data_IF_244364825173
#
_entry.id   IF_244364825173
#
_cell.length_a   1.000
_cell.length_b   1.000
_cell.length_c   1.000
_cell.angle_alpha   90.00
_cell.angle_beta   90.00
_cell.angle_gamma   90.00
#
_symmetry.space_group_name_H-M   'P 1'
#
loop_
_entity.id
_entity.type
_entity.pdbx_description
1 polymer ?
#
# COMPACT_ATOMS: atom_id res chain seq x y z
N UNK A 1 12.74 -11.22 -25.84
CA UNK A 1 12.42 -12.31 -24.92
C UNK A 1 13.94 -12.67 -24.43
N UNK A 2 14.99 -12.31 -24.67
CA UNK A 2 16.42 -12.69 -24.16
C UNK A 2 16.69 -12.00 -22.82
N UNK A 3 16.55 -10.92 -22.87
CA UNK A 3 16.53 -10.06 -21.86
C UNK A 3 16.42 -10.08 -20.45
N UNK A 4 15.04 -10.48 -20.20
CA UNK A 4 14.64 -10.72 -19.06
C UNK A 4 14.78 -12.16 -18.26
N UNK A 5 14.94 -12.88 -19.11
CA UNK A 5 15.81 -14.55 -18.29
C UNK A 5 16.98 -14.40 -17.76
N UNK A 6 17.89 -12.93 -18.37
CA UNK A 6 19.52 -12.30 -17.65
C UNK A 6 19.38 -12.43 -16.11
N UNK A 7 18.63 -11.35 -16.03
CA UNK A 7 18.34 -10.99 -14.86
C UNK A 7 17.68 -11.39 -13.61
N UNK A 8 16.39 -12.71 -13.78
CA UNK A 8 16.13 -13.78 -12.61
C UNK A 8 17.31 -14.60 -12.55
N UNK A 9 17.76 -14.77 -13.42
CA UNK A 9 19.45 -15.59 -12.99
C UNK A 9 20.37 -15.28 -12.00
N UNK A 10 20.64 -14.11 -12.35
CA UNK A 10 21.25 -13.28 -10.87
C UNK A 10 20.81 -13.17 -9.85
N UNK A 11 19.72 -12.64 -9.95
CA UNK A 11 19.30 -12.81 -8.36
C UNK A 11 18.64 -14.11 -7.75
N UNK A 12 18.44 -15.02 -8.22
CA UNK A 12 18.58 -16.84 -7.70
C UNK A 12 20.22 -17.19 -7.30
N UNK A 13 21.12 -16.64 -8.09
CA UNK A 13 22.33 -16.76 -7.36
C UNK A 13 22.53 -16.48 -6.20
N UNK A 14 22.11 -15.09 -6.00
CA UNK A 14 22.49 -14.16 -5.37
C UNK A 14 21.79 -14.86 -3.39
N UNK A 15 20.61 -15.25 -4.13
CA UNK A 15 19.60 -15.80 -2.99
C UNK A 15 19.98 -16.81 -2.41
N UNK A 16 21.14 -17.97 -3.32
CA UNK A 16 21.64 -19.27 -2.73
C UNK A 16 22.37 -18.87 -2.27
N UNK A 17 23.31 -17.78 -2.87
CA UNK A 17 24.41 -17.64 -1.96
C UNK A 17 24.54 -17.43 -0.53
N UNK A 18 23.25 -16.44 0.08
CA UNK A 18 23.32 -15.84 1.18
C UNK A 18 22.65 -17.25 1.93
N UNK A 19 21.74 -18.36 1.43
CA UNK A 19 21.38 -19.38 2.21
C UNK A 19 22.70 -20.34 2.91
N UNK A 20 23.67 -20.39 1.46
CA UNK A 20 24.38 -21.09 2.39
C UNK A 20 25.37 -20.77 3.26
N UNK A 21 25.49 -19.51 3.49
CA UNK A 21 26.42 -18.99 4.39
C UNK A 21 25.46 -18.78 5.81
N UNK A 22 24.40 -18.50 6.37
CA UNK A 22 23.68 -18.71 7.16
C UNK A 22 23.36 -20.47 7.70
N UNK A 23 23.45 -21.41 6.45
CA UNK A 23 23.71 -22.82 6.93
C UNK A 23 25.17 -23.41 7.91
N UNK A 24 26.19 -22.95 7.63
CA UNK A 24 27.69 -23.06 7.33
C UNK A 24 27.71 -22.84 8.86
N UNK A 25 26.88 -21.91 9.65
CA UNK A 25 27.16 -21.27 11.11
C UNK A 25 26.64 -22.29 12.00
N UNK A 26 25.95 -22.98 11.55
CA UNK A 26 25.06 -23.48 12.57
C UNK A 26 25.39 -24.92 13.24
N UNK A 27 26.56 -25.35 12.92
CA UNK A 27 27.15 -26.97 13.29
C UNK A 27 28.60 -27.06 14.46
N UNK A 28 28.40 -25.48 15.17
CA UNK A 28 29.71 -25.89 15.98
C UNK A 28 28.90 -25.57 17.28
N UNK A 29 27.95 -26.76 17.83
CA UNK A 29 27.57 -26.68 18.98
C UNK A 29 28.94 -27.55 20.11
N UNK A 30 29.25 -26.76 21.09
CA UNK A 30 30.06 -26.63 21.89
C UNK A 30 29.19 -27.06 23.26
N UNK A 31 29.00 -27.96 24.13
CA UNK A 31 28.36 -28.14 25.32
C UNK A 31 28.63 -27.28 26.40
N UNK A 32 27.95 -25.89 26.53
CA UNK A 32 28.16 -25.36 27.90
C UNK A 32 27.57 -25.96 28.96
N UNK A 33 28.31 -26.23 30.07
CA UNK A 33 27.31 -26.50 31.58
C UNK A 33 26.88 -25.12 31.56
N UNK A 34 25.93 -25.63 32.32
CA UNK A 34 24.81 -24.64 32.92
C UNK A 34 25.82 -23.78 34.09
N UNK A 35 26.39 -22.76 33.92
CA UNK A 35 27.05 -21.49 35.06
C UNK A 35 25.62 -20.49 34.29
N UNK A 36 24.64 -20.06 35.68
CA UNK A 36 23.60 -19.23 35.12
C UNK A 36 24.61 -17.52 35.50
N UNK A 37 25.22 -17.04 34.54
CA UNK A 37 25.97 -15.77 33.92
C UNK A 37 24.67 -14.59 34.71
N UNK A 38 25.34 -13.81 35.43
CA UNK A 38 24.89 -12.36 35.90
C UNK A 38 23.76 -11.75 34.76
N UNK A 39 23.85 -11.63 33.27
CA UNK A 39 23.11 -11.99 32.38
C UNK A 39 21.55 -12.94 32.34
N UNK A 40 21.45 -13.84 33.22
CA UNK A 40 20.04 -14.89 33.75
C UNK A 40 19.57 -13.85 34.26
N UNK A 41 19.70 -12.84 35.19
CA UNK A 41 18.78 -11.95 36.20
C UNK A 41 18.37 -11.03 35.14
N UNK A 42 19.15 -10.58 34.18
CA UNK A 42 18.86 -9.67 33.23
C UNK A 42 17.69 -9.92 32.19
N UNK A 43 17.43 -11.26 32.32
CA UNK A 43 16.12 -11.47 31.51
C UNK A 43 14.74 -11.55 32.04
N UNK A 44 14.93 -11.48 33.15
CA UNK A 44 13.27 -11.86 33.68
C UNK A 44 12.68 -10.78 33.56
N UNK A 45 13.38 -9.54 34.57
CA UNK A 45 12.93 -8.21 34.60
C UNK A 45 12.39 -7.13 33.16
N UNK A 46 13.55 -8.12 32.13
CA UNK A 46 13.72 -7.40 30.91
C UNK A 46 11.79 -8.01 30.22
N UNK A 47 11.66 -9.13 30.53
CA UNK A 47 10.19 -9.63 29.62
C UNK A 47 9.37 -8.84 30.54
N UNK A 48 9.35 -8.66 31.72
CA UNK A 48 7.95 -7.65 32.49
C UNK A 48 8.21 -6.27 31.77
N UNK A 49 9.56 -5.47 31.49
CA UNK A 49 9.54 -4.27 30.78
C UNK A 49 8.05 -3.70 30.00
N UNK A 50 8.26 -2.45 30.58
CA UNK A 50 6.77 -2.35 29.86
C UNK A 50 6.87 -1.57 28.19
N UNK A 51 7.55 -1.15 27.82
CA UNK A 51 8.44 -0.84 26.72
C UNK A 51 7.54 -1.78 25.13
N UNK A 52 7.72 -3.69 25.96
CA UNK A 52 7.19 -4.09 24.99
C UNK A 52 5.91 -4.35 24.73
N UNK A 53 5.08 -3.35 25.68
CA UNK A 53 3.52 -2.58 24.70
C UNK A 53 3.34 -2.38 24.12
N UNK A 54 4.11 -1.25 23.77
CA UNK A 54 4.37 -0.37 22.76
C UNK A 54 4.51 -1.06 21.45
N UNK A 55 5.05 -1.84 21.13
CA UNK A 55 5.32 -2.60 19.92
C UNK A 55 4.00 -3.01 18.83
N UNK A 56 2.99 -3.90 20.11
CA UNK A 56 1.82 -4.16 19.75
C UNK A 56 0.88 -3.35 18.62
N UNK A 57 1.08 -1.89 19.62
CA UNK A 57 0.05 -0.74 18.79
C UNK A 57 0.74 0.15 17.77
N UNK A 58 2.48 -0.06 17.58
CA UNK A 58 3.03 0.55 16.69
C UNK A 58 3.19 -0.27 15.39
N UNK A 59 2.65 -1.40 15.30
CA UNK A 59 2.15 -2.07 13.74
C UNK A 59 0.92 -1.51 13.43
N UNK A 60 1.00 0.01 12.42
CA UNK A 60 -0.18 0.61 11.72
C UNK A 60 -0.41 -0.11 10.70
N UNK A 61 -1.42 -0.69 9.98
CA UNK A 61 -1.77 -1.45 9.47
C UNK A 61 -1.53 -0.47 7.92
N UNK A 62 -0.88 -0.60 6.68
CA UNK A 62 -0.37 -0.51 5.87
C UNK A 62 -1.46 -1.05 4.65
N UNK A 63 -1.50 -0.20 3.50
CA UNK A 63 -3.21 -1.14 2.91
C UNK A 63 -2.02 -2.29 2.23
N UNK A 64 -2.60 -2.97 2.32
CA UNK A 64 -1.55 -4.76 1.74
C UNK A 64 -1.92 -4.85 0.12
N UNK A 65 -1.03 -5.29 -0.51
CA UNK A 65 -2.07 -5.97 -1.45
C UNK A 65 -2.50 -7.46 -1.35
N UNK A 66 -3.35 -7.18 -2.53
CA UNK A 66 -4.65 -8.04 -2.73
C UNK A 66 -4.39 -8.42 -4.30
N UNK A 67 -4.70 -9.67 -4.09
CA UNK A 67 -4.69 -10.14 -4.95
C UNK A 67 -6.07 -10.01 -6.02
N UNK A 68 -5.91 -9.17 -7.27
CA UNK A 68 -6.84 -8.72 -8.08
C UNK A 68 -7.11 -10.00 -8.89
N UNK A 69 -8.71 -10.70 -8.71
CA UNK A 69 -8.65 -11.69 -9.81
C UNK A 69 -9.06 -11.19 -11.13
N UNK A 70 -7.97 -11.42 -11.95
CA UNK A 70 -7.63 -11.25 -13.31
C UNK A 70 -8.89 -11.70 -13.45
N UNK A 71 -10.03 -11.66 -14.08
CA UNK A 71 -11.22 -12.00 -14.65
C UNK A 71 -10.42 -11.90 -16.64
N UNK A 72 -10.36 -13.06 -17.03
CA UNK A 72 -9.93 -13.28 -18.30
C UNK A 72 -11.14 -12.76 -18.96
N UNK A 73 -10.88 -11.63 -19.51
CA UNK A 73 -11.03 -11.06 -20.44
C UNK A 73 -11.87 -11.76 -21.95
N UNK A 74 -12.01 -12.77 -22.02
CA UNK A 74 -12.20 -13.70 -23.02
C UNK A 74 -13.68 -13.55 -23.83
N UNK A 75 -14.15 -12.36 -23.71
CA UNK A 75 -14.91 -11.93 -24.71
C UNK A 75 -14.31 -11.54 -25.96
N UNK A 76 -14.29 -12.65 -26.59
CA UNK A 76 -14.58 -13.36 -27.84
C UNK A 76 -15.03 -12.38 -28.80
N UNK A 77 -14.78 -10.91 -29.54
CA UNK A 77 -15.83 -10.32 -30.07
C UNK A 77 -16.63 -11.42 -30.89
N UNK A 78 -18.09 -11.47 -31.05
CA UNK A 78 -18.36 -11.99 -32.34
C UNK A 78 -18.84 -11.22 -32.79
N UNK A 79 -18.29 -11.44 -34.08
CA UNK A 79 -18.64 -10.86 -35.30
C UNK A 79 -19.89 -11.38 -35.66
N UNK A 80 -20.88 -10.28 -36.63
CA UNK A 80 -22.23 -11.18 -37.12
C UNK A 80 -21.46 -11.51 -38.64
N UNK A 81 -22.01 -12.46 -39.22
CA UNK A 81 -21.55 -13.64 -40.25
C UNK A 81 -21.50 -13.12 -41.40
N UNK A 82 -22.25 -11.96 -41.74
CA UNK A 82 -22.47 -11.35 -43.10
C UNK A 82 -21.23 -10.81 -43.37
N UNK A 83 -20.11 -9.79 -42.09
CA UNK A 83 -19.13 -9.64 -42.36
C UNK A 83 -18.18 -10.07 -42.96
N UNK A 84 -18.42 -12.18 -43.05
CA UNK A 84 -17.65 -12.70 -44.05
C UNK A 84 -17.81 -12.75 -45.69
N UNK A 85 -18.77 -11.37 -45.75
CA UNK A 85 -19.45 -11.90 -47.22
C UNK A 85 -18.67 -10.73 -48.16
N UNK A 86 -18.43 -9.35 -47.39
CA UNK A 86 -17.56 -8.84 -47.80
C UNK A 86 -16.51 -8.71 -48.24
N UNK A 87 -16.07 -8.80 -49.23
CA UNK A 87 -14.65 -9.29 -49.64
C UNK A 87 -14.25 -8.23 -50.29
N UNK A 88 -12.68 -8.04 -50.63
CA UNK A 88 -12.38 -6.45 -51.07
C UNK A 88 -10.60 -7.08 -51.19
N UNK A 89 -9.92 -6.12 -52.04
CA UNK A 89 -8.37 -6.30 -52.02
C UNK A 89 -8.01 -4.77 -51.06
N UNK A 90 -6.93 -5.59 -50.11
CA UNK A 90 -6.66 -4.19 -49.24
C UNK A 90 -5.42 -3.48 -50.15
N UNK A 91 -5.20 -2.14 -50.48
CA UNK A 91 -3.87 -1.51 -51.36
C UNK A 91 -3.84 -1.45 -49.89
N UNK A 92 -4.05 -0.27 -49.29
CA UNK A 92 -3.77 0.61 -48.17
C UNK A 92 -4.96 0.37 -46.82
N UNK A 93 -4.09 0.69 -45.43
CA UNK A 93 -4.42 0.69 -44.37
C UNK A 93 -4.47 2.34 -44.02
N UNK A 94 -5.18 3.18 -43.28
CA UNK A 94 -4.74 4.20 -42.93
C UNK A 94 -5.24 4.33 -41.34
N UNK A 95 -3.95 4.38 -40.42
CA UNK A 95 -4.95 4.49 -38.75
C UNK A 95 -4.30 5.68 -38.30
N UNK A 96 -5.49 6.71 -38.10
CA UNK A 96 -5.82 7.90 -37.65
C UNK A 96 -5.86 7.87 -35.97
N UNK A 97 -5.82 9.35 -35.38
CA UNK A 97 -6.16 9.61 -34.10
C UNK A 97 -5.16 8.83 -32.67
N UNK A 98 -3.78 7.95 -33.35
CA UNK A 98 -2.86 8.07 -31.88
C UNK A 98 -2.25 9.23 -32.26
N UNK A 99 -2.01 9.51 -30.74
CA UNK A 99 -0.75 10.33 -30.07
C UNK A 99 0.52 9.15 -29.92
N UNK A 100 0.07 8.03 -29.28
CA UNK A 100 0.98 7.05 -28.51
C UNK A 100 1.82 6.45 -29.39
N UNK A 101 1.21 6.01 -30.58
CA UNK A 101 2.33 5.00 -31.76
C UNK A 101 2.57 5.83 -33.06
N UNK A 102 3.42 5.45 -33.11
CA UNK A 102 3.69 5.73 -34.33
C UNK A 102 3.46 4.91 -35.65
N UNK A 103 3.13 5.39 -36.67
CA UNK A 103 2.74 4.50 -38.20
C UNK A 103 3.65 3.64 -38.36
N UNK A 104 4.65 3.27 -38.08
CA UNK A 104 5.79 1.89 -37.91
C UNK A 104 4.78 0.96 -37.01
N UNK A 105 4.52 1.55 -35.47
CA UNK A 105 3.83 0.07 -34.83
C UNK A 105 2.76 -0.84 -35.66
N UNK A 106 2.03 0.57 -35.70
CA UNK A 106 0.95 -0.13 -36.84
C UNK A 106 0.73 -0.76 -38.03
N UNK A 107 1.53 -0.87 -38.50
CA UNK A 107 2.09 -1.22 -40.21
C UNK A 107 2.40 -2.62 -39.94
N UNK A 108 3.12 -3.86 -38.65
CA UNK A 108 3.31 -4.53 -38.35
C UNK A 108 1.67 -5.36 -38.26
N UNK A 109 0.79 -4.64 -37.78
CA UNK A 109 -0.55 -5.58 -37.65
C UNK A 109 -0.84 -6.06 -39.21
N UNK A 110 -0.58 -5.27 -40.14
CA UNK A 110 -1.56 -5.14 -41.34
C UNK A 110 -0.93 -5.25 -42.34
N UNK A 111 0.18 -5.29 -42.40
CA UNK A 111 1.00 -5.51 -43.66
C UNK A 111 1.21 -7.19 -44.04
N UNK A 112 1.15 -7.99 -43.56
CA UNK A 112 0.56 -9.39 -44.37
C UNK A 112 -0.70 -9.37 -45.03
N UNK A 113 -1.51 -8.36 -44.78
CA UNK A 113 -3.11 -8.56 -45.39
C UNK A 113 -3.02 -7.45 -46.54
N UNK A 114 -1.94 -6.58 -47.10
CA UNK A 114 -1.28 -5.54 -47.89
C UNK A 114 -1.76 -6.94 -49.01
N UNK A 115 -2.14 -5.86 -49.99
CA UNK A 115 -2.14 -6.49 -51.66
C UNK A 115 -2.98 -7.85 -51.93
N UNK A 116 -3.77 -8.26 -50.80
CA UNK A 116 -4.67 -10.03 -50.29
C UNK A 116 -5.93 -9.29 -50.59
N UNK A 117 -6.88 -10.32 -51.13
CA UNK A 117 -8.01 -10.47 -50.43
C UNK A 117 -8.64 -10.59 -49.32
N UNK A 118 -9.23 -9.55 -48.74
CA UNK A 118 -9.58 -9.61 -47.10
C UNK A 118 -11.05 -9.40 -47.08
N UNK A 119 -11.45 -9.92 -46.08
CA UNK A 119 -12.83 -9.66 -45.34
C UNK A 119 -12.93 -8.61 -44.25
N UNK A 120 -14.71 -8.53 -44.56
CA UNK A 120 -14.51 -6.69 -43.34
C UNK A 120 -14.20 -7.50 -41.50
N UNK A 121 -14.28 -8.70 -41.52
CA UNK A 121 -14.04 -9.21 -40.28
C UNK A 121 -12.96 -8.82 -40.03
N UNK A 122 -12.02 -9.56 -40.88
CA UNK A 122 -9.92 -9.39 -40.97
C UNK A 122 -9.57 -7.95 -40.86
N UNK A 123 -10.39 -6.51 -41.08
CA UNK A 123 -10.35 -5.36 -40.68
C UNK A 123 -10.44 -5.65 -39.51
N UNK A 124 -11.95 -5.81 -38.56
CA UNK A 124 -12.22 -5.46 -37.46
C UNK A 124 -11.22 -5.91 -36.51
N UNK A 125 -10.71 -7.51 -36.72
CA UNK A 125 -9.42 -8.03 -36.10
C UNK A 125 -8.24 -7.08 -35.57
N UNK A 126 -7.80 -6.97 -36.74
CA UNK A 126 -6.76 -5.58 -36.78
C UNK A 126 -7.03 -4.47 -35.95
N UNK A 127 -8.45 -3.88 -36.10
CA UNK A 127 -8.75 -2.96 -35.03
C UNK A 127 -8.42 -3.19 -33.81
N UNK A 128 -9.26 -4.71 -33.65
CA UNK A 128 -9.02 -5.51 -31.84
C UNK A 128 -7.50 -5.47 -31.51
N UNK A 129 -6.69 -5.84 -32.59
CA UNK A 129 -5.63 -5.76 -32.00
C UNK A 129 -4.97 -4.41 -31.59
N UNK A 130 -5.07 -3.23 -32.21
CA UNK A 130 -4.92 -1.99 -32.25
C UNK A 130 -5.54 -1.94 -30.67
N UNK A 131 -6.86 -1.94 -30.47
CA UNK A 131 -6.91 -1.88 -28.77
C UNK A 131 -6.48 -2.70 -27.86
N UNK A 132 -6.40 -4.00 -28.29
CA UNK A 132 -5.46 -4.86 -27.41
C UNK A 132 -3.99 -4.63 -27.26
N UNK A 133 -3.50 -3.41 -28.26
CA UNK A 133 -1.97 -3.23 -28.21
C UNK A 133 -1.98 -1.97 -27.20
N UNK A 134 -3.30 -0.81 -27.46
CA UNK A 134 -3.71 0.54 -25.68
C UNK A 134 -3.77 -0.31 -24.27
N UNK A 135 -4.57 -1.40 -24.73
CA UNK A 135 -5.26 -2.01 -22.89
C UNK A 135 -3.82 -2.80 -22.31
N UNK A 136 -2.69 -3.39 -23.30
CA UNK A 136 -1.70 -4.23 -22.81
C UNK A 136 -0.85 -2.92 -22.31
N UNK A 137 -1.11 -2.02 -22.88
CA UNK A 137 0.16 -0.51 -22.25
C UNK A 137 -0.54 0.42 -21.00
N UNK A 138 -1.76 -0.04 -20.71
CA UNK A 138 -1.99 0.25 -19.69
C UNK A 138 -4.02 1.30 -20.36
N UNK A 139 -4.05 1.71 -21.48
CA UNK A 139 -4.88 2.75 -21.69
C UNK A 139 -6.15 2.32 -21.86
N UNK A 140 -6.85 1.87 -20.72
CA UNK A 140 -7.99 0.77 -20.68
C UNK A 140 -9.17 1.77 -21.17
N UNK A 141 -9.56 3.13 -21.48
CA UNK A 141 -10.17 4.05 -22.14
C UNK A 141 -10.39 4.00 -23.72
N UNK A 142 -9.00 3.41 -24.29
CA UNK A 142 -8.63 4.02 -25.56
C UNK A 142 -9.23 2.53 -26.60
N UNK A 143 -10.09 2.87 -28.01
CA UNK A 143 -10.14 1.90 -28.64
C UNK A 143 -9.80 2.20 -29.88
N UNK A 144 -9.80 1.25 -30.48
CA UNK A 144 -9.58 1.63 -31.90
C UNK A 144 -11.24 1.12 -32.83
N UNK A 145 -11.24 1.89 -33.79
CA UNK A 145 -13.17 1.58 -34.49
C UNK A 145 -12.82 1.84 -35.86
N UNK A 146 -13.52 1.32 -36.58
CA UNK A 146 -13.79 1.12 -38.19
C UNK A 146 -15.10 2.01 -38.25
N UNK A 147 -14.55 3.12 -38.81
CA UNK A 147 -15.55 4.32 -38.92
C UNK A 147 -16.84 3.82 -40.17
N UNK A 148 -17.82 3.54 -40.83
CA UNK A 148 -19.01 3.43 -41.74
C UNK A 148 -18.24 4.21 -42.56
N UNK A 149 -17.74 3.55 -43.75
CA UNK A 149 -17.06 4.26 -45.26
C UNK A 149 -17.44 3.58 -45.98
N UNK A 150 -17.39 3.72 -47.29
CA UNK A 150 -16.91 2.78 -48.63
C UNK A 150 -15.61 2.47 -49.05
N UNK A 151 -15.22 1.34 -49.29
CA UNK A 151 -14.31 0.71 -49.36
C UNK A 151 -13.90 1.20 -50.88
N UNK A 152 -13.61 2.08 -51.32
CA UNK A 152 -13.13 2.58 -52.30
C UNK A 152 -11.60 2.28 -52.77
N UNK A 153 -11.03 1.79 -53.93
CA UNK A 153 -9.66 1.49 -54.41
C UNK A 153 -8.80 0.69 -53.54
N UNK A 154 -9.36 -0.01 -51.95
CA UNK A 154 -8.91 -0.51 -51.49
C UNK A 154 -8.26 -0.43 -50.28
N UNK A 155 -8.88 0.79 -50.00
CA UNK A 155 -8.29 1.92 -48.55
C UNK A 155 -9.23 1.65 -47.76
N UNK A 156 -8.45 1.73 -46.98
CA UNK A 156 -9.42 1.08 -45.44
C UNK A 156 -8.75 2.09 -44.06
N UNK A 157 -9.72 2.85 -43.40
CA UNK A 157 -9.51 3.44 -42.48
C UNK A 157 -9.64 2.91 -40.74
N UNK A 158 -9.04 3.22 -40.11
CA UNK A 158 -8.83 2.95 -38.74
C UNK A 158 -8.55 3.77 -37.90
N UNK A 159 -9.59 4.12 -36.83
CA UNK A 159 -10.17 5.50 -36.00
C UNK A 159 -9.58 5.03 -34.85
N UNK A 160 -8.34 5.32 -34.06
CA UNK A 160 -8.48 5.38 -32.88
C UNK A 160 -8.62 6.06 -31.83
N UNK A 161 -9.17 6.09 -31.39
CA UNK A 161 -10.43 7.40 -30.30
C UNK A 161 -9.05 6.81 -28.44
N UNK A 162 -8.16 7.45 -28.72
CA UNK A 162 -7.54 7.87 -27.40
C UNK A 162 -8.34 8.38 -25.79
N UNK A 163 -9.14 7.15 -24.72
CA UNK A 163 -9.77 7.60 -24.05
C UNK A 163 -9.26 8.61 -22.81
N UNK A 164 -9.87 9.38 -22.56
CA UNK A 164 -9.59 10.21 -21.39
C UNK A 164 -10.64 10.88 -20.47
N UNK A 165 -10.28 11.47 -18.86
CA UNK A 165 -11.60 11.48 -18.14
C UNK A 165 -11.81 13.21 -18.26
N UNK A 166 -12.92 13.62 -18.93
CA UNK A 166 -13.26 15.46 -19.09
C UNK A 166 -14.07 16.22 -18.04
N UNK A 167 -14.16 15.32 -16.95
CA UNK A 167 -15.19 16.03 -15.85
C UNK A 167 -14.85 14.56 -14.70
N UNK A 168 -14.62 15.02 -13.41
CA UNK A 168 -15.06 14.16 -12.21
C UNK A 168 -15.96 14.98 -11.46
N UNK A 169 -17.01 14.61 -10.96
CA UNK A 169 -18.07 14.93 -10.46
C UNK A 169 -18.01 13.86 -9.27
N UNK A 170 -18.05 15.04 -7.72
CA UNK A 170 -18.60 14.05 -6.78
C UNK A 170 -19.34 13.94 -5.97
N UNK A 171 -20.27 12.69 -5.14
CA UNK A 171 -21.28 12.56 -5.23
C UNK A 171 -21.02 12.13 -3.00
N UNK A 172 -22.08 12.46 -2.61
CA UNK A 172 -22.04 12.09 -0.81
C UNK A 172 -21.59 13.03 -0.08
N UNK A 173 -21.40 12.84 1.10
CA UNK A 173 -20.59 13.70 2.12
C UNK A 173 -19.51 13.61 1.77
N UNK A 174 -18.67 15.11 2.14
CA UNK A 174 -17.81 15.54 2.00
C UNK A 174 -17.31 15.90 3.31
N UNK A 175 -16.85 15.36 4.28
CA UNK A 175 -16.24 15.71 5.85
C UNK A 175 -15.20 16.53 5.86
N UNK A 176 -13.98 16.57 5.08
CA UNK A 176 -12.83 17.25 4.87
C UNK A 176 -12.52 18.23 3.89
N UNK A 177 -11.44 18.74 3.43
CA UNK A 177 -11.00 19.80 2.74
C UNK A 177 -11.22 19.24 1.19
N UNK A 178 -12.40 20.23 0.83
CA UNK A 178 -12.78 20.16 -0.94
C UNK A 178 -11.10 19.93 -1.49
N UNK A 179 -10.41 21.06 -1.12
CA UNK A 179 -8.75 21.28 -1.62
C UNK A 179 -8.47 19.94 -1.84
N UNK A 180 -8.32 18.59 -0.84
CA UNK A 180 -7.57 17.91 -1.58
C UNK A 180 -8.02 16.94 -2.27
N UNK A 181 -9.06 17.04 -2.57
CA UNK A 181 -10.20 16.02 -3.32
C UNK A 181 -9.92 16.75 -4.86
N UNK A 182 -9.87 17.50 -4.73
CA UNK A 182 -10.15 18.89 -6.14
C UNK A 182 -8.64 18.55 -6.44
N UNK A 183 -7.57 18.18 -5.65
CA UNK A 183 -5.77 18.07 -6.08
C UNK A 183 -5.75 16.79 -6.84
N UNK A 184 -6.52 15.58 -6.20
CA UNK A 184 -6.78 14.28 -6.42
C UNK A 184 -7.30 13.78 -8.22
N UNK A 185 -8.41 14.78 -8.30
CA UNK A 185 -9.48 15.43 -9.69
C UNK A 185 -8.38 15.84 -10.60
N UNK A 186 -7.62 16.49 -10.28
CA UNK A 186 -6.68 17.49 -10.80
C UNK A 186 -5.51 16.28 -11.24
N UNK A 187 -5.54 15.28 -10.72
CA UNK A 187 -4.42 14.21 -10.89
C UNK A 187 -5.00 13.49 -12.12
N UNK A 188 -6.20 12.97 -11.60
CA UNK A 188 -6.92 11.69 -13.11
C UNK A 188 -7.02 12.55 -13.97
N UNK A 189 -7.24 14.02 -14.53
CA UNK A 189 -8.11 14.86 -15.37
C UNK A 189 -6.19 15.68 -16.22
N UNK A 190 -5.23 15.14 -15.41
CA UNK A 190 -3.63 15.64 -16.28
C UNK A 190 -3.67 14.01 -16.87
N UNK A 191 -4.08 12.95 -16.79
CA UNK A 191 -4.11 11.31 -17.62
C UNK A 191 -4.85 11.66 -18.76
N UNK A 192 -4.25 11.98 -19.77
CA UNK A 192 -4.64 11.86 -21.02
C UNK A 192 -3.73 11.37 -22.35
N UNK A 193 -4.15 10.59 -22.75
CA UNK A 193 -5.50 9.37 -22.37
C UNK A 193 -4.93 9.20 -21.16
N UNK A 194 -5.93 8.28 -20.38
CA UNK A 194 -6.35 7.33 -19.66
C UNK A 194 -5.19 6.59 -19.04
N UNK A 195 -4.63 6.40 -18.16
CA UNK A 195 -3.46 5.04 -17.88
C UNK A 195 -4.22 4.41 -16.90
N UNK A 196 -4.35 3.18 -16.85
CA UNK A 196 -5.01 2.81 -15.64
C UNK A 196 -4.49 2.31 -14.52
N UNK A 197 -3.32 2.88 -14.06
CA UNK A 197 -2.31 3.15 -12.99
C UNK A 197 -2.56 4.48 -12.63
N UNK A 198 -3.00 5.45 -13.50
CA UNK A 198 -3.13 6.84 -12.77
C UNK A 198 -4.64 6.88 -12.07
N UNK A 199 -5.50 6.19 -12.82
CA UNK A 199 -6.92 5.82 -12.10
C UNK A 199 -6.89 5.49 -11.12
N UNK A 200 -6.27 4.30 -10.60
CA UNK A 200 -6.06 3.26 -9.60
C UNK A 200 -5.45 3.68 -8.83
N UNK A 201 -4.49 4.56 -8.54
CA UNK A 201 -3.55 5.23 -7.94
C UNK A 201 -4.26 6.49 -7.05
N UNK A 202 -4.95 6.99 -7.87
CA UNK A 202 -5.80 8.15 -7.52
C UNK A 202 -7.08 7.68 -6.68
N UNK A 203 -7.88 6.65 -7.41
CA UNK A 203 -8.83 6.49 -6.59
C UNK A 203 -8.27 5.71 -5.36
N UNK A 204 -7.30 4.68 -5.21
CA UNK A 204 -6.69 4.30 -3.56
C UNK A 204 -6.23 5.23 -2.95
N UNK A 205 -5.59 6.91 -2.99
CA UNK A 205 -5.52 7.47 -2.61
C UNK A 205 -6.62 8.22 -1.84
N UNK A 206 -7.77 8.03 -2.83
CA UNK A 206 -8.98 8.71 -2.07
C UNK A 206 -9.42 7.87 -0.84
N UNK A 207 -9.63 6.57 -1.31
CA UNK A 207 -9.89 5.46 -0.29
C UNK A 207 -9.50 5.19 0.77
N UNK A 208 -7.56 5.71 1.08
CA UNK A 208 -6.81 5.67 1.95
C UNK A 208 -6.41 7.18 2.94
N UNK A 209 -7.34 7.76 2.67
CA UNK A 209 -8.25 9.03 3.51
C UNK A 209 -8.92 8.47 4.52
N UNK A 210 -8.62 9.09 5.99
CA UNK A 210 -9.64 8.41 7.07
C UNK A 210 -10.84 8.32 6.85
N UNK A 211 -11.68 7.49 7.35
CA UNK A 211 -13.06 7.24 6.89
C UNK A 211 -13.31 7.21 5.96
N UNK A 212 -13.07 7.57 5.19
CA UNK A 212 -13.50 7.62 3.48
C UNK A 212 -13.36 6.53 3.04
N UNK A 213 -14.44 5.84 2.16
CA UNK A 213 -14.67 4.71 1.21
C UNK A 213 -15.04 5.19 -0.14
N UNK A 214 -14.68 5.21 -1.50
CA UNK A 214 -14.51 5.10 -2.48
C UNK A 214 -15.72 4.48 -3.20
N UNK A 215 -16.52 4.81 -4.48
CA UNK A 215 -16.63 4.13 -5.69
C UNK A 215 -17.00 4.82 -6.81
N UNK A 216 -16.29 4.56 -7.82
CA UNK A 216 -16.39 4.77 -9.00
C UNK A 216 -17.03 4.24 -10.25
N UNK A 217 -17.61 5.38 -11.12
CA UNK A 217 -18.96 5.32 -11.96
C UNK A 217 -17.86 5.86 -13.14
N UNK A 218 -17.91 4.92 -14.91
CA UNK A 218 -17.32 6.08 -15.85
C UNK A 218 -18.75 5.58 -16.98
N UNK A 219 -19.24 6.97 -17.17
CA UNK A 219 -20.16 7.27 -18.26
C UNK A 219 -19.50 7.99 -19.32
N UNK A 220 -20.31 7.14 -20.62
CA UNK A 220 -19.31 8.08 -21.63
C UNK A 220 -19.80 10.11 -21.64
N UNK A 221 -18.69 10.47 -22.26
CA UNK A 221 -19.67 12.05 -21.81
C UNK A 221 -20.35 12.28 -23.28
N UNK A 222 -21.46 13.22 -22.81
CA UNK A 222 -22.44 14.10 -23.84
C UNK A 222 -21.55 14.58 -25.21
N UNK A 223 -20.62 15.34 -24.52
CA UNK A 223 -20.05 16.31 -25.22
C UNK A 223 -19.11 16.21 -26.02
N UNK A 224 -17.72 15.29 -25.89
CA UNK A 224 -16.79 15.36 -26.73
C UNK A 224 -16.43 13.71 -27.03
N UNK A 225 -16.71 13.12 -28.29
CA UNK A 225 -15.69 11.87 -28.53
C UNK A 225 -14.69 11.07 -27.38
N UNK A 226 -14.77 9.86 -27.21
CA UNK A 226 -13.79 9.53 -26.27
C UNK A 226 -13.68 10.33 -25.17
N UNK A 227 -14.31 10.90 -24.37
CA UNK A 227 -13.95 11.45 -23.17
C UNK A 227 -15.31 10.56 -22.56
N UNK A 228 -14.47 10.64 -21.14
CA UNK A 228 -15.32 9.54 -20.13
C UNK A 228 -15.70 10.54 -19.15
N UNK A 229 -16.94 10.63 -18.52
CA UNK A 229 -17.38 11.43 -17.06
C UNK A 229 -16.81 10.47 -16.02
N UNK A 230 -16.51 10.87 -15.15
CA UNK A 230 -16.33 9.95 -14.11
C UNK A 230 -17.65 10.77 -12.42
N UNK A 231 -18.00 9.59 -11.97
CA UNK A 231 -18.30 10.17 -10.51
C UNK A 231 -18.01 9.35 -9.47
N UNK A 232 -17.63 9.98 -8.83
CA UNK A 232 -16.69 9.63 -7.28
C UNK A 232 -17.72 9.77 -6.04
N UNK A 233 -18.57 8.45 -5.69
CA UNK A 233 -19.54 8.18 -5.00
C UNK A 233 -18.36 7.98 -3.55
N UNK A 234 -18.68 8.96 -2.35
CA UNK A 234 -17.71 9.18 -1.56
C UNK A 234 -18.66 8.55 -0.24
N UNK A 235 -18.41 7.50 0.84
CA UNK A 235 -19.18 6.93 1.91
C UNK A 235 -18.17 6.99 3.04
N UNK A 236 -18.42 7.69 4.49
CA UNK A 236 -17.95 7.99 5.33
C UNK A 236 -18.60 7.28 6.53
N UNK A 237 -17.06 6.94 7.18
CA UNK A 237 -17.47 6.11 8.47
C UNK A 237 -16.96 7.25 9.47
N UNK A 238 -17.43 7.91 10.74
CA UNK A 238 -17.10 8.62 11.62
C UNK A 238 -16.42 8.23 12.32
N UNK A 239 -16.51 7.13 13.38
CA UNK A 239 -16.15 6.34 14.55
C UNK A 239 -16.43 5.17 14.17
N UNK A 240 -15.53 4.83 14.45
CA UNK A 240 -15.04 2.90 14.75
C UNK A 240 -14.40 2.50 16.59
N UNK A 241 -14.26 1.47 16.73
CA UNK A 241 -14.20 1.14 17.70
C UNK A 241 -13.98 -0.53 18.05
N UNK A 242 -13.19 -1.01 18.67
CA UNK A 242 -12.88 -2.23 19.05
C UNK A 242 -12.84 -2.40 20.47
N UNK A 243 -13.48 -3.94 21.36
CA UNK A 243 -12.88 -4.29 22.42
C UNK A 243 -12.58 -5.91 22.40
N UNK A 244 -11.85 -6.02 23.23
CA UNK A 244 -11.05 -7.56 23.13
C UNK A 244 -10.36 -8.49 24.80
N UNK A 245 -10.80 -9.30 24.66
CA UNK A 245 -9.66 -10.11 25.81
C UNK A 245 -8.83 -10.94 25.22
N UNK A 246 -7.78 -11.13 25.81
CA UNK A 246 -6.77 -11.62 25.18
C UNK A 246 -5.83 -12.76 26.37
N UNK A 247 -5.33 -13.70 26.24
CA UNK A 247 -4.62 -14.41 27.00
C UNK A 247 -2.72 -14.27 26.77
N UNK A 248 -2.42 -13.23 25.92
CA UNK A 248 -0.68 -12.92 25.26
C UNK A 248 -0.16 -12.86 26.09
N UNK A 249 -0.45 -12.00 27.72
CA UNK A 249 0.54 -11.55 28.54
C UNK A 249 0.99 -13.17 29.19
N UNK A 250 2.35 -12.83 29.70
CA UNK A 250 2.99 -13.43 30.94
C UNK A 250 2.46 -13.20 31.97
N UNK A 251 3.27 -14.64 32.90
CA UNK A 251 2.93 -14.82 34.35
C UNK A 251 3.13 -13.21 35.18
N UNK A 252 3.81 -12.54 34.69
CA UNK A 252 4.50 -11.21 35.27
C UNK A 252 3.29 -10.04 34.76
N UNK A 253 3.01 -9.86 33.67
CA UNK A 253 2.66 -8.90 33.38
C UNK A 253 1.16 -9.45 32.84
N UNK A 254 0.56 -10.08 33.83
CA UNK A 254 -0.82 -10.54 33.76
C UNK A 254 -1.65 -11.26 32.02
N UNK A 255 -1.39 -13.15 32.68
CA UNK A 255 -2.08 -13.51 31.42
C UNK A 255 -3.15 -13.27 30.76
N UNK A 256 -4.39 -12.48 31.27
CA UNK A 256 -5.36 -12.10 30.95
C UNK A 256 -5.31 -10.14 30.71
N UNK A 257 -5.71 -9.98 29.37
CA UNK A 257 -5.77 -8.68 29.22
C UNK A 257 -6.99 -8.63 28.59
N UNK A 258 -7.49 -7.41 29.06
CA UNK A 258 -8.56 -6.42 28.24
C UNK A 258 -7.80 -5.31 27.45
N UNK A 259 -8.26 -5.33 26.30
CA UNK A 259 -8.05 -4.24 25.40
C UNK A 259 -9.21 -3.62 24.81
N UNK A 260 -9.15 -1.99 24.70
CA UNK A 260 -10.07 -1.13 24.13
C UNK A 260 -9.43 -0.26 23.08
N UNK A 261 -10.47 0.11 22.23
CA UNK A 261 -9.72 0.93 21.54
C UNK A 261 -10.79 2.01 20.51
N UNK A 262 -10.42 2.88 20.26
CA UNK A 262 -12.03 4.01 19.88
C UNK A 262 -11.07 5.09 18.45
N UNK A 263 -11.40 4.86 17.23
CA UNK A 263 -11.49 6.25 16.54
C UNK A 263 -11.95 6.70 16.07
N UNK A 264 -11.88 8.09 15.84
CA UNK A 264 -12.72 9.10 15.48
C UNK A 264 -12.49 9.64 14.01
N UNK A 265 -12.35 9.96 12.81
CA UNK A 265 -12.18 10.20 11.28
C UNK A 265 -12.82 11.65 10.90
N UNK A 266 -12.00 12.41 10.47
CA UNK A 266 -12.66 13.86 10.22
C UNK A 266 -13.60 14.70 11.56
N UNK A 267 -12.87 14.60 12.55
CA UNK A 267 -14.17 15.30 13.74
C UNK A 267 -13.62 16.72 13.57
N UNK A 268 -12.47 16.80 13.08
CA UNK A 268 -11.76 18.36 12.88
C UNK A 268 -12.05 19.00 11.55
N UNK A 269 -12.81 17.46 10.44
CA UNK A 269 -13.18 18.51 9.23
C UNK A 269 -11.52 18.53 8.64
N UNK A 270 -10.48 18.09 8.52
CA UNK A 270 -9.76 17.59 7.99
C UNK A 270 -8.63 16.36 7.17
N UNK A 271 -10.08 15.41 6.99
CA UNK A 271 -9.61 13.96 6.84
C UNK A 271 -8.58 13.36 7.83
N UNK A 272 -8.32 13.95 9.34
CA UNK A 272 -7.51 13.43 10.40
C UNK A 272 -8.64 12.34 10.67
N UNK A 273 -7.42 11.51 11.30
CA UNK A 273 -7.25 10.01 12.16
C UNK A 273 -7.15 10.10 13.41
N UNK A 274 -7.96 10.82 14.48
CA UNK A 274 -7.66 10.46 16.00
C UNK A 274 -7.85 9.39 16.75
N UNK A 275 -7.69 8.95 17.63
CA UNK A 275 -8.20 7.21 18.44
C UNK A 275 -7.29 7.27 19.80
N UNK A 276 -7.85 6.68 20.54
CA UNK A 276 -7.60 6.42 22.07
C UNK A 276 -7.52 5.00 22.18
N UNK A 277 -6.41 3.71 22.66
CA UNK A 277 -6.33 3.05 22.83
C UNK A 277 -6.02 2.39 23.92
N UNK A 278 -5.87 1.48 24.72
CA UNK A 278 -5.79 0.85 26.03
C UNK A 278 -5.37 -0.51 26.19
N UNK A 279 -4.70 -1.44 27.20
CA UNK A 279 -4.50 -2.37 27.42
C UNK A 279 -4.62 -2.56 29.08
N UNK A 280 -5.10 -3.34 29.47
CA UNK A 280 -5.04 -3.43 31.26
C UNK A 280 -5.36 -5.04 31.23
N UNK A 281 -4.83 -5.80 32.26
CA UNK A 281 -4.85 -7.04 32.70
C UNK A 281 -5.74 -7.07 33.95
N UNK A 282 -6.22 -8.27 34.42
CA UNK A 282 -7.54 -8.52 35.46
C UNK A 282 -6.82 -7.96 36.81
N UNK A 283 -5.32 -8.25 36.63
CA UNK A 283 -4.89 -7.39 37.99
C UNK A 283 -3.83 -5.95 37.68
N UNK A 284 -5.01 -4.52 37.92
CA UNK A 284 -4.82 -3.58 37.24
C UNK A 284 -3.25 -3.06 37.21
N UNK A 285 -2.85 -3.62 38.50
CA UNK A 285 -1.38 -3.28 38.77
C UNK A 285 0.12 -3.96 37.73
N UNK A 286 -0.44 -5.13 37.47
CA UNK A 286 0.58 -5.82 36.80
C UNK A 286 0.93 -5.43 35.03
N UNK A 287 -0.39 -4.79 34.75
CA UNK A 287 0.03 -3.74 33.57
C UNK A 287 -1.69 -2.49 33.40
N UNK A 288 -0.99 -1.31 32.85
CA UNK A 288 -1.55 -0.62 32.52
C UNK A 288 -0.73 0.57 31.55
N UNK A 289 -1.42 0.24 30.53
CA UNK A 289 -1.10 0.23 28.82
C UNK A 289 -2.00 1.66 27.95
N UNK A 290 -1.58 2.96 27.99
CA UNK A 290 -2.84 3.72 27.16
C UNK A 290 -1.84 4.68 26.34
N UNK A 291 -2.72 5.03 24.76
CA UNK A 291 -1.83 5.51 23.87
C UNK A 291 -3.20 6.18 23.27
N UNK A 292 -2.49 7.64 22.83
CA UNK A 292 -3.40 8.22 21.79
C UNK A 292 -2.81 8.73 20.85
N UNK A 293 -3.27 8.93 19.57
CA UNK A 293 -2.66 9.40 18.27
C UNK A 293 -3.65 9.92 17.56
N UNK A 294 -2.66 10.78 16.61
CA UNK A 294 -3.47 11.94 15.56
C UNK A 294 -2.80 11.53 14.19
N UNK A 295 -3.52 11.04 12.96
CA UNK A 295 -3.06 10.88 11.83
C UNK A 295 -3.35 11.98 10.96
N UNK A 296 -2.74 12.91 10.40
CA UNK A 296 -3.08 13.83 9.16
C UNK A 296 -2.64 13.66 8.05
N UNK A 297 -3.34 13.43 6.55
CA UNK A 297 -3.02 13.65 5.12
C UNK A 297 -2.69 14.82 4.87
N UNK A 298 -1.15 14.84 4.52
CA UNK A 298 -0.46 16.16 4.08
C UNK A 298 -0.88 16.78 2.63
N UNK A 299 -0.47 15.62 1.71
CA UNK A 299 -0.17 15.47 0.35
C UNK A 299 -1.32 15.17 -0.79
N UNK A 300 -1.92 15.53 -1.86
CA UNK A 300 -2.46 14.79 -2.92
C UNK A 300 -1.67 13.52 -3.76
N UNK A 301 -0.28 13.15 -3.11
CA UNK A 301 0.03 11.88 -2.91
C UNK A 301 0.63 11.50 -2.44
N UNK A 302 -0.11 11.07 -1.47
CA UNK A 302 -0.44 10.11 -0.14
C UNK A 302 0.30 10.44 1.02
N UNK A 303 1.01 11.38 1.12
CA UNK A 303 2.00 11.78 1.63
C UNK A 303 0.96 12.17 3.53
N UNK A 304 1.86 10.99 4.52
CA UNK A 304 0.54 11.34 6.02
C UNK A 304 1.82 11.64 7.22
N UNK A 305 1.28 12.19 7.93
CA UNK A 305 2.09 12.71 9.23
C UNK A 305 1.78 11.99 10.21
N UNK A 306 2.27 11.38 11.08
CA UNK A 306 1.52 10.61 12.78
C UNK A 306 1.77 10.91 13.90
N UNK A 307 1.46 11.36 14.56
CA UNK A 307 1.56 11.78 15.97
C UNK A 307 1.39 10.59 16.63
N UNK A 308 1.86 10.21 17.89
CA UNK A 308 1.24 9.44 19.18
C UNK A 308 1.92 9.65 20.38
N UNK A 309 0.97 9.76 22.10
CA UNK A 309 1.57 9.34 22.79
C UNK A 309 1.65 8.42 23.64
N UNK A 310 2.07 7.94 24.28
CA UNK A 310 1.97 6.42 25.27
C UNK A 310 2.02 6.26 26.61
N UNK A 311 1.61 6.17 27.27
CA UNK A 311 2.10 6.20 28.76
C UNK A 311 2.07 4.55 28.91
N UNK A 312 2.92 3.84 29.86
CA UNK A 312 2.76 2.85 30.27
C UNK A 312 3.19 2.47 32.09
N UNK A 313 2.51 1.68 32.82
CA UNK A 313 2.55 1.45 33.95
C UNK A 313 2.66 -0.24 34.39
N UNK A 314 3.42 -0.50 35.25
CA UNK A 314 3.47 -1.88 35.54
C UNK A 314 4.36 -2.14 36.60
N UNK A 315 3.52 -2.50 37.78
CA UNK A 315 4.02 -3.40 38.63
C UNK A 315 3.82 -5.27 38.51
N UNK A 316 5.30 -6.06 38.27
CA UNK A 316 4.90 -7.18 37.81
C UNK A 316 4.49 -8.24 38.83
N UNK A 317 4.32 -9.10 39.01
CA UNK A 317 3.44 -9.94 39.70
C UNK A 317 4.43 -11.57 39.92
N UNK A 318 3.58 -12.55 40.14
CA UNK A 318 4.19 -13.83 40.34
C UNK A 318 6.21 -13.58 41.53
N UNK A 319 7.05 -14.33 40.71
CA UNK A 319 8.25 -13.79 41.65
C UNK A 319 8.54 -12.41 41.64
N UNK A 320 8.54 -11.76 40.82
CA UNK A 320 9.19 -10.84 40.44
C UNK A 320 8.13 -9.70 41.51
N UNK A 321 7.20 -9.89 42.12
CA UNK A 321 5.81 -9.09 42.71
C UNK A 321 7.21 -8.92 44.57
N UNK A 322 7.98 -9.89 45.03
CA UNK A 322 8.72 -9.79 46.14
C UNK A 322 9.57 -8.98 46.23
N UNK A 323 10.12 -8.79 44.80
CA UNK A 323 10.95 -7.81 44.73
C UNK A 323 10.48 -5.85 44.09
N UNK A 324 9.35 -5.88 44.47
CA UNK A 324 8.84 -4.69 44.18
C UNK A 324 9.31 -3.89 43.01
N UNK A 325 9.17 -4.90 41.74
CA UNK A 325 9.73 -4.12 40.43
C UNK A 325 8.44 -3.00 40.38
N UNK A 326 9.04 -2.02 39.61
CA UNK A 326 7.99 -0.86 39.19
C UNK A 326 8.65 -0.50 37.47
N UNK A 327 7.47 -0.36 36.92
CA UNK A 327 7.92 0.28 35.62
C UNK A 327 7.56 1.14 35.03
N UNK A 328 7.73 2.16 34.68
CA UNK A 328 7.21 3.41 33.95
C UNK A 328 7.56 3.81 32.35
N UNK A 329 7.14 3.65 31.56
CA UNK A 329 7.58 3.88 30.17
C UNK A 329 6.69 5.61 29.37
N UNK A 330 6.86 6.35 29.23
CA UNK A 330 6.36 7.45 28.47
C UNK A 330 7.16 7.89 27.17
N UNK A 331 6.38 7.55 25.73
CA UNK A 331 6.80 7.54 24.73
C UNK A 331 5.96 8.67 23.68
N UNK A 332 6.69 9.49 23.27
CA UNK A 332 6.27 10.45 22.44
C UNK A 332 6.89 9.98 20.97
N UNK A 333 6.23 9.83 19.89
CA UNK A 333 6.29 9.13 18.50
C UNK A 333 5.97 10.07 17.00
N UNK A 334 6.82 10.70 16.31
CA UNK A 334 6.45 11.22 15.26
C UNK A 334 7.07 10.65 14.39
N UNK A 335 6.11 10.52 12.85
CA UNK A 335 5.94 9.65 12.19
C UNK A 335 5.57 10.63 10.32
N UNK A 336 6.10 9.94 9.72
CA UNK A 336 5.87 11.09 7.99
C UNK A 336 5.94 9.28 7.15
N UNK A 337 5.09 9.64 6.31
CA UNK A 337 4.93 8.16 4.97
C UNK A 337 4.51 8.76 4.28
N UNK A 338 5.25 7.86 3.20
CA UNK A 338 4.81 8.74 1.65
C UNK A 338 5.14 7.20 0.76
N UNK A 339 3.51 7.34 0.37
CA UNK A 339 3.49 5.96 -0.84
C UNK A 339 4.58 6.17 -2.08
N UNK A 340 5.41 5.73 -2.27
CA UNK A 340 6.03 5.94 -4.08
C UNK A 340 5.35 5.36 -4.96
N UNK A 341 4.68 4.38 -4.79
CA UNK A 341 4.00 3.25 -5.53
C UNK A 341 2.42 2.71 -4.58
N UNK A 342 1.80 3.19 -5.23
CA UNK A 342 0.52 2.45 -4.65
C UNK A 342 -0.73 1.88 -5.61
N UNK A 343 -0.60 0.97 -5.96
CA UNK A 343 -1.58 0.02 -6.34
C UNK A 343 -2.09 -0.98 -6.21
N UNK A 344 -3.30 -1.99 -6.01
CA UNK A 344 -3.58 -2.85 -5.67
C UNK A 344 -2.63 -4.55 -5.49
N UNK A 345 -2.38 -4.36 -6.60
CA UNK A 345 -1.49 -5.85 -6.54
C UNK A 345 0.43 -5.39 -6.14
N UNK A 346 0.82 -3.90 -6.30
CA UNK A 346 2.32 -3.13 -5.91
C UNK A 346 2.14 -2.38 -4.92
N UNK A 347 2.73 -1.79 -4.09
CA UNK A 347 2.74 -1.23 -2.64
C UNK A 347 4.49 -0.71 -2.46
N UNK A 348 4.82 0.35 -3.03
CA UNK A 348 6.24 0.53 -2.31
C UNK A 348 6.25 2.41 -1.28
N UNK A 349 5.94 1.87 0.14
CA UNK A 349 6.20 3.21 0.54
C UNK A 349 7.74 3.56 1.64
N UNK A 350 7.85 4.78 1.84
CA UNK A 350 8.62 5.38 2.58
C UNK A 350 8.82 5.42 4.17
N UNK A 351 9.15 5.70 4.87
CA UNK A 351 8.82 6.25 6.20
C UNK A 351 9.81 6.89 6.99
N UNK A 352 10.07 7.97 7.33
CA UNK A 352 11.25 8.69 8.18
C UNK A 352 10.31 8.78 9.90
N UNK A 353 10.53 8.38 10.81
CA UNK A 353 10.20 8.64 12.25
C UNK A 353 10.97 8.56 13.49
N UNK A 354 10.61 9.67 14.53
CA UNK A 354 11.60 10.10 15.37
C UNK A 354 10.40 10.29 16.37
N UNK A 355 11.46 9.00 18.07
CA UNK A 355 11.22 8.17 19.23
C UNK A 355 11.65 9.20 20.18
N UNK A 356 10.84 9.38 21.16
CA UNK A 356 11.18 10.22 22.22
C UNK A 356 10.92 9.78 23.54
N UNK A 357 11.46 8.39 23.86
CA UNK A 357 11.25 7.98 25.07
C UNK A 357 12.13 8.13 26.36
N UNK A 358 11.08 7.96 27.19
CA UNK A 358 12.30 8.11 28.76
C UNK A 358 11.21 6.63 29.43
N UNK A 359 12.10 5.68 29.75
CA UNK A 359 11.54 5.29 30.89
C UNK A 359 12.22 4.08 32.12
N UNK A 360 11.97 4.55 33.23
CA UNK A 360 12.55 3.82 34.64
C UNK A 360 12.01 3.13 34.93
N UNK A 361 12.65 1.84 35.70
CA UNK A 361 12.43 0.66 36.63
C UNK A 361 12.99 0.53 37.88
N UNK A 362 12.00 0.69 39.22
CA UNK A 362 12.84 0.79 40.02
C UNK A 362 12.64 -0.62 40.87
N UNK A 363 13.46 -1.16 41.78
CA UNK A 363 13.55 -2.28 41.90
C UNK A 363 13.64 -2.37 43.84
N UNK A 364 12.51 -2.58 44.88
CA UNK A 364 12.72 -2.72 46.01
C UNK A 364 12.61 -1.15 46.70
N UNK A 365 11.90 -0.14 45.69
CA UNK A 365 11.86 1.24 46.20
C UNK A 365 13.11 2.06 45.72
N UNK A 366 14.28 1.23 44.80
CA UNK A 366 15.28 1.64 44.42
C UNK A 366 15.41 2.20 42.84
N UNK A 367 15.74 3.18 42.42
CA UNK A 367 15.87 2.91 40.93
C UNK A 367 17.31 2.39 40.86
N UNK A 368 16.80 1.36 39.83
CA UNK A 368 17.62 0.24 39.30
C UNK A 368 17.91 0.91 37.71
N UNK A 369 17.27 1.13 36.49
CA UNK A 369 17.33 1.59 35.62
C UNK A 369 16.73 3.05 35.07
N UNK A 370 17.37 3.66 34.25
CA UNK A 370 16.40 5.19 33.47
C UNK A 370 16.74 4.89 32.35
N UNK A 371 16.13 4.81 31.29
CA UNK A 371 16.63 4.91 29.90
C UNK A 371 15.94 5.87 29.16
N UNK A 372 16.73 6.50 28.56
CA UNK A 372 15.79 8.36 27.79
C UNK A 372 16.70 7.76 26.70
N UNK A 373 15.84 7.45 25.59
CA UNK A 373 16.15 7.26 24.16
C UNK A 373 15.32 8.47 23.15
N UNK A 374 16.60 8.62 22.50
CA UNK A 374 15.99 9.29 21.23
C UNK A 374 15.96 8.95 19.55
N UNK A 375 15.75 8.56 19.03
CA UNK A 375 15.58 7.26 18.05
C UNK A 375 15.05 8.01 16.67
N UNK A 376 16.14 8.30 15.59
CA UNK A 376 15.25 8.06 14.70
C UNK A 376 15.22 6.91 13.47
N UNK A 377 14.56 6.40 12.76
CA UNK A 377 14.02 5.44 11.91
C UNK A 377 13.88 6.26 10.89
N UNK A 378 14.62 5.84 9.77
CA UNK A 378 14.29 5.61 7.90
C UNK A 378 13.96 3.65 7.63
N UNK A 379 12.69 3.93 7.19
CA UNK A 379 12.18 2.89 6.85
C UNK A 379 11.43 2.79 5.27
N UNK A 380 11.53 1.32 4.84
CA UNK A 380 11.16 0.96 3.15
C UNK A 380 10.01 0.11 3.39
N UNK A 381 8.91 -0.19 2.83
CA UNK A 381 8.17 -1.29 3.14
C UNK A 381 7.33 -1.47 1.34
N UNK A 382 8.12 -2.76 0.99
CA UNK A 382 7.19 -2.94 -0.41
C UNK A 382 6.81 -4.56 -0.04
N UNK A 383 5.32 -4.28 -0.50
CA UNK A 383 3.87 -5.32 -0.50
C UNK A 383 4.39 -5.79 -2.35
N UNK A 384 4.09 -7.03 -2.77
CA UNK A 384 3.55 -6.99 -4.47
C UNK A 384 3.12 -9.05 -4.36
N UNK A 385 1.99 -8.82 -4.99
CA UNK A 385 1.30 -10.13 -5.60
C UNK A 385 2.34 -10.78 -6.47
N UNK A 386 2.89 -12.03 -5.91
CA UNK A 386 3.18 -12.59 -7.45
C UNK A 386 2.98 -13.31 -8.10
N UNK A 387 3.33 -14.30 -9.19
CA UNK A 387 2.65 -15.37 -10.00
C UNK A 387 1.82 -16.36 -9.20
N UNK A 388 1.99 -16.83 -8.35
CA UNK A 388 1.52 -17.73 -7.68
C UNK A 388 0.11 -16.99 -6.56
N UNK A 389 -0.10 -16.00 -6.98
CA UNK A 389 -0.82 -14.95 -6.46
C UNK A 389 -0.97 -14.72 -4.55
N UNK A 390 0.48 -15.06 -4.60
CA UNK A 390 0.82 -14.88 -3.02
C UNK A 390 1.07 -13.68 -2.39
N UNK A 391 1.54 -13.35 -1.96
CA UNK A 391 1.26 -11.39 -0.99
C UNK A 391 2.83 -11.37 -0.29
N UNK A 392 3.64 -10.87 -0.70
CA UNK A 392 5.39 -11.09 -0.76
C UNK A 392 5.69 -9.22 0.08
N UNK A 393 5.69 -9.81 1.24
CA UNK A 393 6.25 -8.04 1.90
C UNK A 393 7.94 -8.31 2.39
N UNK A 394 8.57 -7.33 2.22
CA UNK A 394 9.65 -7.02 2.66
C UNK A 394 9.88 -5.72 3.23
N UNK A 395 10.32 -5.51 4.29
CA UNK A 395 10.63 -4.39 4.99
C UNK A 395 11.74 -3.89 5.53
N UNK A 396 12.88 -2.97 5.16
CA UNK A 396 13.84 -2.66 5.73
C UNK A 396 14.35 -1.25 6.77
N UNK A 397 14.25 -1.77 7.70
CA UNK A 397 14.29 -0.60 8.54
C UNK A 397 15.87 -0.39 9.21
N UNK A 398 16.47 1.24 9.41
CA UNK A 398 17.90 1.91 9.96
C UNK A 398 17.20 2.51 10.68
N UNK A 399 17.45 2.18 11.80
CA UNK A 399 17.24 3.05 13.34
C UNK A 399 18.64 3.45 13.49
N UNK A 400 18.76 4.57 14.38
CA UNK A 400 19.82 5.27 15.03
C UNK A 400 19.63 5.85 15.92
N UNK A 401 19.90 5.73 17.49
CA UNK A 401 19.95 6.58 18.38
C UNK A 401 20.50 7.70 18.35
N UNK A 402 20.49 9.25 18.93
CA UNK A 402 21.10 10.00 19.10
C UNK A 402 21.23 10.77 20.72
N UNK A 403 22.57 11.06 20.85
CA UNK A 403 22.81 11.84 22.16
C UNK A 403 22.06 13.26 22.33
N UNK A 404 20.89 13.62 22.18
CA UNK A 404 20.36 15.18 22.22
C UNK A 404 18.70 14.80 23.25
N UNK A 405 18.82 16.19 23.69
CA UNK A 405 17.42 16.11 24.92
C UNK A 405 17.63 15.29 26.13
N UNK A 406 18.69 15.37 26.26
CA UNK A 406 19.16 14.64 27.58
C UNK A 406 18.80 12.46 27.42
N UNK A 407 19.53 12.50 26.38
CA UNK A 407 19.66 11.00 25.88
C UNK A 407 20.43 10.47 27.21
N UNK A 408 20.26 9.06 27.66
CA UNK A 408 21.40 7.89 28.46
C UNK A 408 22.61 7.43 27.79
N UNK A 409 24.06 7.56 28.07
CA UNK A 409 24.41 6.79 27.26
C UNK A 409 24.81 5.96 27.95
N UNK A 410 25.03 4.32 26.28
CA UNK A 410 25.20 3.05 26.13
C UNK A 410 25.67 2.63 27.89
N UNK A 411 25.06 2.37 28.44
CA UNK A 411 25.49 1.60 29.65
C UNK A 411 25.53 2.11 30.70
N UNK A 412 24.89 2.82 30.85
CA UNK A 412 24.74 4.08 31.89
C UNK A 412 23.67 3.38 32.49
#
# INVERSE_FOLDING_TARGET
MNFFKAKIRIFYKILLMGVFVCLSCALTALQSYAQITPQGRDQTYKQAAPQRFEERFKKQEFPQSQVVPVKPDNLKPVFPSKMRQVNFLLQRMVIKGSTIYGKRKFSRLFRRHLHRRVNLEQVYRIAEQVTNMYRNDGYILSKAVVPPQKIEDGVVQIDVIEGFIDRVTIQGQVRGPRKLLNAYRKGLLRSRPLKAKDLERYLLLVDDLPGVSVKSVLTPSKHQPGATHMTLILENKAYSGNVGLDNRGNKFNGPIQFNAGVVGNALLKGYERIGLQGVVTANTDELRFFRGFYEQPLSSEGTKLYFSGSFSDSEPGAALKDFEVKGESKTLMLRLTHPFIRSRAENLMGSMSYTHRNSTTDILGKTDSEDRLRIVELGVSYDFVDSLKGVNLMRFNLSHGFDIFDATETGS
#
